data_IF_123107099206
#
_entry.id   IF_123107099206
#
_cell.length_a   1.000
_cell.length_b   1.000
_cell.length_c   1.000
_cell.angle_alpha   90.00
_cell.angle_beta   90.00
_cell.angle_gamma   90.00
#
_symmetry.space_group_name_H-M   'P 1'
#
loop_
_entity.id
_entity.type
_entity.pdbx_description
1 polymer ?
#
# COMPACT_ATOMS: atom_id res chain seq x y z
N UNK A 1 7.38 5.37 -3.04
CA UNK A 1 7.83 6.89 -3.61
C UNK A 1 7.39 6.82 -5.16
N UNK A 2 6.27 6.97 -5.40
CA UNK A 2 5.68 7.56 -6.57
C UNK A 2 6.32 8.81 -7.33
N UNK A 3 7.00 9.06 -8.32
CA UNK A 3 7.92 10.44 -8.73
C UNK A 3 6.73 10.80 -10.18
N UNK A 4 6.36 12.12 -9.76
CA UNK A 4 5.44 12.80 -10.60
C UNK A 4 5.96 12.71 -12.12
N UNK A 5 7.11 12.42 -12.38
CA UNK A 5 7.12 12.75 -13.62
C UNK A 5 6.57 12.41 -14.91
N UNK A 6 6.14 11.97 -15.71
CA UNK A 6 5.67 11.36 -16.73
C UNK A 6 6.29 10.85 -18.08
N UNK A 7 7.22 11.39 -18.31
CA UNK A 7 8.34 11.47 -19.25
C UNK A 7 9.74 10.70 -18.39
N UNK A 8 11.00 9.95 -19.24
CA UNK A 8 12.22 9.68 -18.92
C UNK A 8 12.89 10.28 -20.10
N UNK A 9 13.93 11.04 -19.85
CA UNK A 9 14.94 11.21 -20.70
C UNK A 9 16.16 10.73 -20.31
N UNK A 10 16.88 9.89 -21.38
CA UNK A 10 17.88 8.64 -21.48
C UNK A 10 18.91 9.94 -21.60
N UNK A 11 20.32 9.45 -20.77
CA UNK A 11 21.27 10.46 -20.58
C UNK A 11 22.44 9.52 -20.36
N UNK A 12 23.26 9.75 -21.49
CA UNK A 12 24.79 9.43 -21.50
C UNK A 12 25.79 10.29 -20.97
N UNK A 13 26.86 9.70 -20.55
CA UNK A 13 27.90 10.91 -20.01
C UNK A 13 29.08 11.49 -21.07
N UNK A 14 28.59 10.72 -22.05
CA UNK A 14 28.73 10.87 -23.72
C UNK A 14 30.63 11.21 -23.62
N UNK A 15 31.77 10.30 -22.66
CA UNK A 15 32.74 9.99 -22.68
C UNK A 15 33.14 9.24 -23.92
N UNK A 16 34.88 9.45 -24.32
CA UNK A 16 35.47 8.28 -25.07
C UNK A 16 35.12 7.05 -24.70
N UNK A 17 34.77 6.68 -23.41
CA UNK A 17 34.35 5.48 -22.77
C UNK A 17 32.72 5.03 -22.97
N UNK A 18 31.87 5.77 -23.66
CA UNK A 18 30.47 6.07 -23.81
C UNK A 18 30.07 5.00 -25.14
N UNK A 19 29.67 3.50 -25.34
CA UNK A 19 29.27 3.01 -26.15
C UNK A 19 28.49 3.66 -27.27
N UNK A 20 29.12 3.64 -28.80
CA UNK A 20 28.02 4.73 -29.58
C UNK A 20 26.84 4.42 -29.71
N UNK A 21 26.56 3.36 -29.13
CA UNK A 21 24.80 2.58 -28.88
C UNK A 21 24.35 2.95 -28.03
N UNK A 22 24.80 3.87 -26.72
CA UNK A 22 24.44 4.38 -25.57
C UNK A 22 24.30 6.30 -25.86
N UNK A 23 25.55 6.36 -26.93
CA UNK A 23 25.74 7.75 -27.42
C UNK A 23 24.60 8.27 -27.78
N UNK A 24 23.86 7.63 -29.08
CA UNK A 24 23.03 7.55 -29.75
C UNK A 24 21.22 8.11 -29.30
N UNK A 25 21.34 7.43 -27.99
CA UNK A 25 20.69 6.93 -27.53
C UNK A 25 20.06 8.92 -26.18
N UNK A 26 21.63 9.41 -26.25
CA UNK A 26 21.91 10.24 -25.37
C UNK A 26 20.67 11.24 -25.74
N UNK A 27 19.96 12.09 -25.10
CA UNK A 27 18.09 13.07 -25.29
C UNK A 27 16.85 12.74 -25.66
N UNK A 28 17.37 11.21 -25.99
CA UNK A 28 15.79 10.36 -26.25
C UNK A 28 14.67 10.56 -24.99
N UNK A 29 13.54 10.74 -25.14
CA UNK A 29 12.65 10.93 -24.35
C UNK A 29 11.30 10.24 -24.74
N UNK A 30 11.14 9.57 -23.67
CA UNK A 30 10.04 8.86 -24.20
C UNK A 30 9.21 8.78 -23.02
N UNK A 31 7.67 8.36 -22.99
CA UNK A 31 7.15 8.49 -21.91
C UNK A 31 7.42 7.41 -20.67
N UNK A 32 7.38 7.46 -19.46
CA UNK A 32 7.57 6.38 -18.95
C UNK A 32 7.17 4.82 -18.78
N UNK A 33 5.82 4.62 -18.89
CA UNK A 33 5.07 3.18 -19.33
C UNK A 33 5.43 2.61 -20.81
N UNK A 34 6.70 3.66 -21.68
CA UNK A 34 6.79 2.87 -22.75
C UNK A 34 7.76 1.56 -22.56
N UNK A 35 7.76 0.71 -23.14
CA UNK A 35 7.96 -1.29 -23.30
C UNK A 35 9.87 -0.67 -23.25
N UNK A 36 10.06 0.23 -24.10
CA UNK A 36 11.67 0.60 -24.09
C UNK A 36 12.78 0.15 -22.84
N UNK A 37 11.83 0.92 -21.90
CA UNK A 37 12.48 1.32 -20.27
C UNK A 37 12.31 -0.46 -19.69
N UNK A 38 11.52 -1.26 -20.00
CA UNK A 38 11.84 -2.78 -19.53
C UNK A 38 12.70 -3.51 -20.06
N UNK A 39 13.77 -3.07 -20.72
CA UNK A 39 15.05 -3.77 -21.50
C UNK A 39 16.12 -2.60 -21.36
N UNK A 40 15.97 -1.45 -21.65
CA UNK A 40 16.69 -0.64 -22.06
C UNK A 40 16.94 0.63 -20.73
N UNK A 41 16.61 0.47 -19.47
CA UNK A 41 17.02 1.20 -18.28
C UNK A 41 18.18 0.76 -17.80
N UNK A 42 19.08 1.79 -17.84
CA UNK A 42 20.56 1.64 -17.64
C UNK A 42 20.87 0.92 -16.02
N UNK A 43 21.63 0.05 -15.72
CA UNK A 43 22.85 -0.11 -16.42
C UNK A 43 22.56 -0.99 -17.65
N UNK A 44 23.13 -0.83 -18.73
CA UNK A 44 22.49 -1.55 -19.92
C UNK A 44 23.94 -2.61 -20.61
N UNK A 45 24.77 -2.66 -19.59
CA UNK A 45 25.60 -3.62 -19.89
C UNK A 45 26.95 -3.51 -18.77
N UNK A 46 28.31 -3.78 -18.49
CA UNK A 46 29.43 -4.06 -17.64
C UNK A 46 29.83 -2.54 -17.80
N UNK A 47 30.04 -1.75 -17.17
CA UNK A 47 30.78 -0.55 -16.81
C UNK A 47 30.09 0.80 -17.28
N UNK A 48 28.32 0.34 -17.77
CA UNK A 48 27.31 1.35 -18.30
C UNK A 48 28.04 2.68 -17.24
N UNK A 49 27.41 3.93 -17.86
CA UNK A 49 27.64 5.02 -17.12
C UNK A 49 26.27 5.90 -17.10
N UNK A 50 25.43 5.06 -17.84
CA UNK A 50 24.27 6.37 -18.33
C UNK A 50 23.07 5.87 -17.43
N UNK A 51 21.99 7.10 -17.27
CA UNK A 51 21.39 7.40 -16.29
C UNK A 51 20.27 7.56 -17.05
N UNK A 52 19.23 7.82 -16.18
CA UNK A 52 17.72 8.35 -16.77
C UNK A 52 17.36 9.96 -15.93
N UNK A 53 16.77 10.24 -16.68
CA UNK A 53 16.51 11.40 -16.18
C UNK A 53 14.67 11.84 -15.88
N UNK A 54 13.96 12.16 -14.94
CA UNK A 54 12.85 12.02 -15.08
C UNK A 54 12.41 13.45 -15.38
N UNK A 55 11.38 13.61 -16.39
CA UNK A 55 10.61 14.87 -16.81
C UNK A 55 9.40 15.05 -16.33
N UNK A 56 8.90 16.81 -15.98
CA UNK A 56 7.54 16.70 -16.38
C UNK A 56 7.22 17.36 -17.45
N UNK A 57 5.33 17.06 -18.00
CA UNK A 57 5.56 17.99 -18.85
C UNK A 57 5.90 19.50 -18.94
N UNK A 58 5.57 20.12 -17.67
CA UNK A 58 6.00 21.71 -17.67
C UNK A 58 7.27 21.52 -18.03
N UNK A 59 8.32 20.88 -17.33
CA UNK A 59 10.38 20.65 -17.68
C UNK A 59 10.08 20.55 -19.01
N UNK A 60 9.69 20.20 -19.86
CA UNK A 60 9.70 19.18 -21.53
C UNK A 60 9.50 20.71 -22.21
N UNK A 61 8.19 21.09 -21.37
CA UNK A 61 7.90 22.50 -22.58
C UNK A 61 8.73 24.04 -22.55
N UNK A 62 9.56 23.96 -20.82
CA UNK A 62 10.19 25.09 -20.46
C UNK A 62 11.81 24.99 -20.89
N UNK A 63 11.79 23.72 -21.55
CA UNK A 63 13.28 23.36 -22.09
C UNK A 63 13.35 23.25 -23.12
N UNK A 64 11.94 23.63 -24.27
CA UNK A 64 11.67 23.51 -25.45
C UNK A 64 12.53 21.49 -25.71
N UNK A 65 12.17 20.70 -25.41
CA UNK A 65 12.53 19.49 -25.75
C UNK A 65 11.40 18.86 -26.32
N UNK A 66 11.39 18.10 -27.46
CA UNK A 66 10.70 16.82 -27.97
C UNK A 66 10.24 15.34 -27.22
N UNK A 67 9.59 14.94 -26.84
CA UNK A 67 9.56 14.12 -26.68
C UNK A 67 8.90 12.88 -27.62
N UNK A 68 9.52 11.30 -27.86
CA UNK A 68 9.22 10.93 -29.19
C UNK A 68 7.96 10.30 -28.70
N UNK A 69 6.76 9.81 -29.55
CA UNK A 69 5.67 9.04 -29.47
C UNK A 69 5.73 7.94 -28.45
N UNK A 70 6.57 6.92 -29.16
CA UNK A 70 6.84 5.61 -28.79
C UNK A 70 9.01 5.82 -29.13
N UNK A 71 8.68 3.83 -28.63
CA UNK A 71 10.29 3.76 -28.73
C UNK A 71 10.13 2.63 -30.85
N UNK A 72 9.22 2.64 -30.98
CA UNK A 72 9.20 1.75 -32.44
C UNK A 72 10.28 1.92 -33.19
N UNK A 73 11.30 3.40 -32.96
CA UNK A 73 12.05 3.42 -34.21
C UNK A 73 14.09 3.00 -33.42
N UNK A 74 13.62 2.60 -32.12
CA UNK A 74 14.46 2.58 -31.49
C UNK A 74 15.29 1.22 -31.31
N UNK A 75 16.32 1.12 -31.17
CA UNK A 75 16.66 -0.39 -31.12
C UNK A 75 17.18 -0.44 -29.60
N UNK A 76 16.94 -1.96 -29.22
CA UNK A 76 17.79 -2.28 -28.08
C UNK A 76 19.44 -2.36 -28.35
N UNK A 77 19.70 -1.67 -26.85
CA UNK A 77 20.87 -1.52 -27.08
C UNK A 77 21.57 -2.20 -25.67
N UNK A 78 20.55 -3.10 -24.82
CA UNK A 78 21.03 -3.46 -23.64
C UNK A 78 21.83 -4.96 -24.02
N UNK A 79 22.78 -5.53 -22.95
CA UNK A 79 23.04 -6.96 -23.26
C UNK A 79 22.43 -7.41 -22.81
N UNK A 80 22.15 -8.97 -22.57
CA UNK A 80 21.41 -9.48 -22.64
C UNK A 80 21.26 -10.18 -20.41
N UNK A 81 22.26 -9.93 -19.95
CA UNK A 81 22.59 -9.72 -18.47
C UNK A 81 21.70 -8.61 -18.07
N UNK A 82 21.89 -7.60 -18.63
CA UNK A 82 21.15 -5.98 -18.09
C UNK A 82 20.40 -5.73 -18.80
N UNK A 83 19.40 -6.91 -20.10
CA UNK A 83 17.92 -5.92 -20.24
C UNK A 83 16.83 -6.60 -19.32
N UNK A 84 16.45 -5.85 -18.77
CA UNK A 84 15.90 -5.47 -17.02
C UNK A 84 15.90 -4.36 -16.53
N UNK A 85 14.38 -3.86 -15.94
CA UNK A 85 14.29 -2.55 -15.41
C UNK A 85 13.94 -2.69 -14.24
N UNK A 86 15.46 -2.30 -13.36
CA UNK A 86 15.87 -2.53 -12.03
C UNK A 86 14.05 -1.36 -10.79
N UNK A 87 13.43 -0.57 -11.54
CA UNK A 87 12.96 0.20 -11.32
C UNK A 87 11.17 -0.64 -11.07
N UNK A 88 11.37 -1.48 -11.90
CA UNK A 88 9.60 -2.33 -12.04
C UNK A 88 9.85 -3.18 -11.37
N UNK A 89 8.84 -3.29 -9.91
CA UNK A 89 9.01 -4.34 -9.48
C UNK A 89 8.56 -5.33 -9.38
N UNK A 90 9.17 -6.49 -10.74
CA UNK A 90 8.71 -7.49 -11.13
C UNK A 90 8.51 -9.08 -10.24
N UNK A 91 8.99 -8.68 -8.76
CA UNK A 91 9.16 -10.13 -7.63
C UNK A 91 8.25 -10.29 -7.79
N UNK A 92 6.94 -10.06 -7.83
CA UNK A 92 5.27 -10.91 -7.88
C UNK A 92 5.12 -11.41 -8.84
N UNK A 93 5.31 -11.18 -10.07
CA UNK A 93 5.24 -12.09 -11.12
C UNK A 93 6.35 -13.35 -11.07
N UNK A 94 8.05 -12.84 -11.39
CA UNK A 94 8.77 -13.74 -10.71
C UNK A 94 8.40 -14.92 -9.64
N UNK A 95 7.94 -14.50 -8.73
CA UNK A 95 7.36 -15.53 -7.49
C UNK A 95 6.63 -16.03 -8.01
N UNK A 96 5.33 -15.94 -8.60
CA UNK A 96 4.40 -16.72 -9.77
C UNK A 96 5.12 -17.75 -10.62
N UNK A 97 6.03 -16.70 -11.34
CA UNK A 97 6.01 -17.78 -12.40
C UNK A 97 7.14 -18.86 -11.66
N UNK A 98 7.68 -19.00 -10.87
CA UNK A 98 8.39 -19.62 -10.51
C UNK A 98 7.59 -20.61 -9.08
N UNK A 99 6.61 -20.23 -8.87
CA UNK A 99 5.64 -20.81 -8.19
C UNK A 99 4.70 -21.87 -9.41
N UNK A 100 4.43 -21.41 -10.40
CA UNK A 100 3.76 -22.15 -11.20
C UNK A 100 4.64 -23.53 -11.90
N UNK A 101 6.01 -22.97 -12.52
CA UNK A 101 6.93 -23.57 -12.20
C UNK A 101 7.23 -25.44 -11.28
N UNK A 102 7.04 -24.92 -10.26
CA UNK A 102 7.02 -25.74 -9.42
C UNK A 102 5.72 -26.81 -8.86
N UNK A 103 5.12 -26.31 -10.00
CA UNK A 103 3.27 -27.67 -9.61
C UNK A 103 2.29 -26.71 -8.53
N UNK A 104 2.87 -25.47 -8.21
CA UNK A 104 2.31 -24.90 -6.95
C UNK A 104 0.79 -24.08 -7.37
N UNK A 105 0.14 -24.90 -8.21
CA UNK A 105 -1.29 -23.72 -8.99
C UNK A 105 -2.21 -23.33 -8.11
N UNK A 106 -2.15 -24.01 -6.81
CA UNK A 106 -3.29 -23.92 -5.48
C UNK A 106 -2.54 -23.33 -4.21
N UNK A 107 -2.51 -22.19 -4.30
CA UNK A 107 -2.11 -21.72 -2.74
C UNK A 107 -3.23 -22.16 -1.67
N UNK A 108 -4.49 -22.23 -2.34
CA UNK A 108 -6.05 -22.84 -1.41
C UNK A 108 -5.36 -24.31 -1.48
N UNK A 109 -5.17 -24.89 0.33
CA UNK A 109 -6.42 -25.74 0.75
C UNK A 109 -5.98 -25.63 1.99
N UNK A 110 -7.35 -25.38 3.18
CA UNK A 110 -6.77 -26.04 4.48
C UNK A 110 -6.88 -27.54 4.26
N UNK A 111 -6.30 -28.43 5.30
CA UNK A 111 -6.27 -29.70 5.18
C UNK A 111 -5.41 -30.34 6.08
N UNK A 112 -5.29 -30.64 7.03
CA UNK A 112 -4.16 -31.38 7.80
C UNK A 112 -3.42 -32.34 7.36
N UNK A 113 -2.37 -32.75 8.35
CA UNK A 113 -1.99 -34.15 8.15
C UNK A 113 -0.32 -33.42 7.44
N UNK A 114 0.73 -33.35 8.47
CA UNK A 114 2.16 -32.65 7.98
C UNK A 114 3.08 -33.77 8.02
N UNK A 115 3.14 -33.50 6.24
CA UNK A 115 4.57 -34.30 5.59
C UNK A 115 4.90 -33.15 5.01
N UNK A 116 6.15 -32.56 5.75
CA UNK A 116 6.99 -31.84 5.06
C UNK A 116 8.07 -32.20 4.27
N UNK A 117 7.87 -31.71 2.59
CA UNK A 117 9.09 -31.87 1.79
C UNK A 117 8.19 -31.52 0.87
N UNK A 118 7.65 -30.14 0.48
CA UNK A 118 7.29 -30.26 -0.90
C UNK A 118 7.55 -28.65 -1.28
N UNK A 119 8.20 -28.31 -2.46
CA UNK A 119 8.85 -27.01 -2.77
C UNK A 119 7.69 -25.84 -2.47
N UNK A 120 6.21 -26.35 -2.41
CA UNK A 120 4.97 -25.50 -2.30
C UNK A 120 4.89 -25.19 -0.80
N UNK A 121 5.41 -25.90 0.04
CA UNK A 121 5.12 -25.77 1.35
C UNK A 121 6.10 -24.60 1.60
N UNK A 122 7.14 -24.29 1.49
CA UNK A 122 8.29 -23.48 1.61
C UNK A 122 8.08 -22.39 0.68
N UNK A 123 7.02 -21.97 -0.29
CA UNK A 123 6.53 -20.85 -1.14
C UNK A 123 5.47 -20.39 -0.19
N UNK A 124 4.50 -21.19 0.81
CA UNK A 124 3.61 -20.52 1.66
C UNK A 124 4.35 -20.11 2.80
N UNK A 125 4.96 -20.47 3.29
CA UNK A 125 6.09 -20.24 4.58
C UNK A 125 6.71 -19.12 4.46
N UNK A 126 7.00 -19.11 2.87
CA UNK A 126 7.67 -17.37 2.16
C UNK A 126 6.87 -16.59 2.31
N UNK A 127 5.51 -16.52 1.66
CA UNK A 127 4.52 -15.77 1.51
C UNK A 127 4.02 -15.27 3.36
N UNK A 128 3.92 -16.38 3.88
CA UNK A 128 3.78 -15.89 5.33
C UNK A 128 4.18 -14.79 5.71
N UNK A 129 5.88 -15.32 5.97
CA UNK A 129 6.62 -14.53 6.48
C UNK A 129 7.11 -12.88 5.48
N UNK A 130 7.10 -12.99 4.82
CA UNK A 130 6.76 -11.59 3.37
C UNK A 130 5.83 -10.88 4.41
N UNK A 131 4.56 -11.49 4.12
CA UNK A 131 3.41 -10.88 4.95
C UNK A 131 3.81 -10.25 6.32
N UNK A 132 4.15 -10.93 7.35
CA UNK A 132 4.71 -10.70 8.36
C UNK A 132 5.89 -9.52 8.49
N UNK A 133 6.79 -9.71 7.69
CA UNK A 133 7.76 -8.29 7.47
C UNK A 133 7.40 -7.13 7.22
N UNK A 134 6.28 -7.42 5.78
CA UNK A 134 5.50 -6.17 5.60
C UNK A 134 4.62 -5.42 6.64
N UNK A 135 3.97 -6.04 7.12
CA UNK A 135 3.30 -5.96 8.80
C UNK A 135 3.93 -5.13 9.16
N UNK A 136 5.13 -5.48 10.03
CA UNK A 136 6.38 -4.66 11.18
C UNK A 136 6.74 -3.88 10.27
N UNK A 137 7.28 -3.46 8.74
CA UNK A 137 7.73 -2.55 8.18
C UNK A 137 6.47 -1.06 8.14
N UNK A 138 5.19 -1.68 7.72
CA UNK A 138 4.30 -0.65 7.82
C UNK A 138 3.88 -0.31 8.92
N UNK A 139 3.90 -1.21 10.10
CA UNK A 139 3.52 -0.58 11.07
C UNK A 139 4.66 0.58 11.92
N UNK A 140 5.80 0.40 11.57
CA UNK A 140 6.95 1.18 12.03
C UNK A 140 6.85 2.84 11.20
N UNK A 141 6.71 2.46 10.21
CA UNK A 141 6.39 3.16 9.28
C UNK A 141 5.22 4.53 9.52
N UNK A 142 4.17 3.48 9.50
CA UNK A 142 2.86 4.70 9.61
C UNK A 142 2.68 4.96 11.18
N UNK A 143 3.79 4.04 12.04
CA UNK A 143 3.84 4.34 13.51
C UNK A 143 4.69 6.06 13.67
N UNK A 144 5.61 5.80 13.04
CA UNK A 144 6.90 7.15 13.37
C UNK A 144 5.72 8.11 12.26
N UNK A 145 5.04 8.03 11.07
CA UNK A 145 4.45 9.33 10.31
C UNK A 145 3.38 9.67 11.31
N UNK A 146 2.88 8.91 12.07
CA UNK A 146 1.69 9.53 12.80
C UNK A 146 2.37 10.07 14.53
N UNK A 147 3.37 9.48 14.66
CA UNK A 147 3.92 10.34 16.06
C UNK A 147 4.29 11.80 15.66
N UNK A 148 5.08 11.88 14.87
CA UNK A 148 5.37 13.19 13.87
C UNK A 148 4.26 14.19 13.51
N UNK A 149 3.16 13.57 13.14
CA UNK A 149 2.28 14.70 12.99
C UNK A 149 1.41 15.02 14.29
N UNK A 150 1.58 13.73 15.50
CA UNK A 150 1.36 14.15 16.87
C UNK A 150 1.78 15.09 17.79
N UNK A 151 3.32 15.37 17.12
CA UNK A 151 3.82 15.86 17.72
C UNK A 151 3.75 17.25 17.88
N UNK A 152 3.28 17.83 16.72
CA UNK A 152 2.63 19.46 16.71
C UNK A 152 1.17 19.57 16.65
N UNK A 153 0.25 18.57 16.53
CA UNK A 153 -1.31 19.12 16.77
C UNK A 153 -1.33 19.42 18.47
N UNK A 154 -2.08 20.42 18.41
CA UNK A 154 -3.40 20.78 19.68
C UNK A 154 -4.08 20.02 19.47
N UNK A 155 -4.79 18.56 20.20
CA UNK A 155 -5.84 18.27 20.08
C UNK A 155 -7.27 18.62 20.57
N UNK A 156 -7.17 19.42 21.36
CA UNK A 156 -7.83 20.89 21.56
C UNK A 156 -8.64 22.45 20.94
N UNK A 157 -7.55 22.59 19.98
CA UNK A 157 -7.64 23.28 19.50
C UNK A 157 -8.71 23.55 18.54
N UNK A 158 -9.98 24.83 18.68
CA UNK A 158 -11.13 24.39 18.35
C UNK A 158 -10.75 25.15 16.26
N UNK A 159 -11.69 25.40 15.67
CA UNK A 159 -11.31 26.12 14.60
C UNK A 159 -11.45 24.99 13.23
N UNK A 160 -11.58 25.69 12.08
CA UNK A 160 -11.55 24.58 10.91
C UNK A 160 -10.35 23.65 11.23
N UNK A 161 -10.26 22.53 9.97
CA UNK A 161 -9.39 21.96 9.36
C UNK A 161 -9.19 21.33 8.71
N UNK A 162 -7.92 22.10 7.88
CA UNK A 162 -8.31 21.68 6.48
C UNK A 162 -8.21 20.01 6.04
N UNK A 163 -8.05 20.00 4.60
CA UNK A 163 -7.58 18.82 4.18
C UNK A 163 -6.31 18.52 4.31
N UNK A 164 -5.62 16.67 4.46
CA UNK A 164 -4.27 17.09 4.63
C UNK A 164 -3.71 17.19 3.02
N UNK A 165 -2.32 17.54 2.92
CA UNK A 165 -1.79 17.89 1.66
C UNK A 165 -1.57 16.23 0.84
N UNK A 166 -1.58 15.12 2.11
CA UNK A 166 -1.77 13.71 0.90
C UNK A 166 -2.80 13.31 2.20
N UNK A 167 -3.23 12.18 1.48
CA UNK A 167 -4.07 11.14 2.52
C UNK A 167 -3.24 10.15 3.46
N UNK A 168 -3.80 10.17 4.39
CA UNK A 168 -2.78 9.30 5.33
C UNK A 168 -3.02 7.90 5.10
N UNK A 169 -2.57 7.44 4.84
CA UNK A 169 -2.87 5.18 4.83
C UNK A 169 -2.95 5.24 6.37
N UNK A 170 -3.95 4.59 7.14
CA UNK A 170 -3.85 4.06 8.44
C UNK A 170 -3.57 2.59 8.99
N UNK A 171 -4.44 1.63 7.62
CA UNK A 171 -4.16 0.19 7.75
C UNK A 171 -3.89 0.10 6.04
N UNK A 172 -3.63 -1.28 5.96
CA UNK A 172 -3.86 -1.89 4.55
C UNK A 172 -4.46 -3.07 4.70
N UNK A 173 -5.43 -3.39 3.94
CA UNK A 173 -5.97 -4.63 3.81
C UNK A 173 -5.13 -6.03 2.95
N UNK A 174 -5.09 -7.41 3.23
CA UNK A 174 -4.47 -8.52 2.44
C UNK A 174 -5.29 -7.91 1.08
N UNK A 175 -4.43 -8.68 0.06
CA UNK A 175 -5.33 -9.45 -0.96
C UNK A 175 -6.30 -10.38 -0.84
N UNK A 176 -6.47 -11.19 0.59
CA UNK A 176 -7.20 -11.93 0.25
C UNK A 176 -8.68 -11.18 1.12
N UNK A 177 -7.95 -10.37 2.18
CA UNK A 177 -9.70 -9.65 2.73
C UNK A 177 -10.12 -8.93 1.70
N UNK A 178 -9.63 -8.14 0.94
CA UNK A 178 -10.01 -7.69 -0.68
C UNK A 178 -11.27 -8.57 -1.37
N UNK A 179 -10.47 -9.31 -1.90
CA UNK A 179 -11.53 -10.86 -2.18
C UNK A 179 -12.29 -11.36 -1.76
N UNK A 180 -12.37 -11.35 -0.23
CA UNK A 180 -13.39 -11.85 0.68
C UNK A 180 -14.45 -10.76 0.95
N UNK A 181 -14.21 -9.83 1.17
CA UNK A 181 -14.95 -8.03 0.93
C UNK A 181 -15.88 -7.83 -0.33
N UNK A 182 -15.23 -8.21 -1.50
CA UNK A 182 -16.18 -8.61 -3.06
C UNK A 182 -17.00 -9.99 -3.02
N UNK A 183 -16.28 -11.01 -2.44
CA UNK A 183 -17.64 -11.78 -2.57
C UNK A 183 -18.80 -11.50 -1.56
N UNK A 184 -18.59 -10.41 -0.60
CA UNK A 184 -19.71 -9.69 0.08
C UNK A 184 -20.21 -8.72 -0.58
N UNK A 185 -19.86 -8.57 -1.64
CA UNK A 185 -20.25 -7.45 -2.15
C UNK A 185 -20.16 -6.10 -1.63
N UNK A 186 -18.69 -5.95 -0.91
CA UNK A 186 -18.26 -4.86 -0.98
C UNK A 186 -16.70 -4.70 -1.19
N UNK A 187 -16.59 -3.28 -2.18
CA UNK A 187 -15.63 -3.09 -3.56
C UNK A 187 -14.16 -2.58 -2.33
N UNK A 188 -13.25 -2.91 -1.49
CA UNK A 188 -12.66 -2.01 -0.68
C UNK A 188 -11.37 -1.69 -1.57
N UNK A 189 -10.96 -1.04 -0.47
CA UNK A 189 -9.53 -0.14 -1.34
C UNK A 189 -8.41 -0.86 -0.45
N UNK A 190 -7.36 -1.29 -1.18
CA UNK A 190 -6.38 -1.79 -0.41
C UNK A 190 -5.24 -0.95 0.92
N UNK A 191 -5.70 0.35 0.45
CA UNK A 191 -5.36 1.02 1.86
C UNK A 191 -6.22 1.74 2.01
N UNK A 192 -6.31 2.32 3.84
CA UNK A 192 -7.36 2.30 4.62
C UNK A 192 -7.09 3.84 5.27
N UNK A 193 -7.65 4.82 4.15
CA UNK A 193 -7.23 6.04 4.18
C UNK A 193 -7.53 7.26 5.13
N UNK A 194 -7.11 8.46 6.08
CA UNK A 194 -7.73 9.65 6.38
C UNK A 194 -7.22 10.45 5.39
N UNK A 195 -8.43 11.55 5.24
CA UNK A 195 -8.35 12.66 4.38
C UNK A 195 -8.15 13.84 4.67
N UNK A 196 -8.67 14.26 5.84
CA UNK A 196 -8.88 14.93 6.59
C UNK A 196 -8.53 15.49 8.10
N UNK A 197 -7.90 16.43 8.39
CA UNK A 197 -7.63 16.43 9.90
C UNK A 197 -8.52 16.54 10.95
N UNK A 198 -9.71 16.89 10.46
CA UNK A 198 -11.07 17.04 11.43
C UNK A 198 -11.44 15.51 11.34
N UNK A 199 -11.10 14.45 10.33
CA UNK A 199 -11.48 13.14 10.63
C UNK A 199 -10.10 12.39 11.06
N UNK A 200 -8.72 12.79 11.24
CA UNK A 200 -8.10 12.42 11.62
C UNK A 200 -8.23 12.56 13.16
N UNK A 201 -8.39 13.77 14.06
CA UNK A 201 -8.18 14.16 15.17
C UNK A 201 -10.30 13.39 16.02
N UNK A 202 -11.02 12.76 14.99
CA UNK A 202 -12.14 12.93 15.30
C UNK A 202 -12.20 12.41 16.97
N UNK A 203 -11.58 10.80 16.84
CA UNK A 203 -11.65 10.03 17.96
C UNK A 203 -11.09 10.85 18.81
N UNK A 204 -10.46 11.90 19.26
CA UNK A 204 -9.33 12.63 20.51
C UNK A 204 -10.80 14.07 20.91
N UNK A 205 -12.05 14.25 20.18
CA UNK A 205 -12.62 15.38 20.52
C UNK A 205 -12.71 15.51 21.73
N UNK A 206 -13.20 16.51 22.59
CA UNK A 206 -13.89 16.63 23.90
C UNK A 206 -15.19 16.12 24.07
N UNK A 207 -15.74 16.30 22.89
CA UNK A 207 -17.41 15.43 23.09
C UNK A 207 -17.23 14.14 23.57
N UNK A 208 -15.72 13.40 22.61
CA UNK A 208 -15.96 11.87 22.71
C UNK A 208 -15.35 11.63 24.43
N UNK A 209 -14.08 12.52 24.87
CA UNK A 209 -13.89 12.23 26.10
C UNK A 209 -14.77 12.25 27.14
N UNK A 210 -15.63 13.59 26.76
CA UNK A 210 -17.09 13.65 28.20
C UNK A 210 -17.89 12.40 27.97
N UNK A 211 -17.94 11.79 26.31
CA UNK A 211 -19.06 10.76 26.29
C UNK A 211 -18.08 9.43 27.01
N UNK A 212 -16.92 9.21 27.49
CA UNK A 212 -16.17 8.47 27.98
C UNK A 212 -15.49 7.20 26.79
N UNK A 213 -15.46 7.74 25.04
CA UNK A 213 -15.62 7.08 24.42
C UNK A 213 -14.45 7.57 23.71
N UNK A 214 -13.51 8.40 24.04
CA UNK A 214 -12.59 9.00 23.06
C UNK A 214 -11.49 7.91 22.95
N UNK A 215 -10.11 8.26 22.77
CA UNK A 215 -9.29 7.22 22.27
C UNK A 215 -7.95 7.86 23.06
N UNK A 216 -7.29 7.24 23.64
CA UNK A 216 -5.68 7.95 23.81
C UNK A 216 -4.83 7.71 22.66
N UNK A 217 -3.49 8.45 22.93
CA UNK A 217 -2.86 8.55 21.54
C UNK A 217 -2.13 7.37 21.49
N UNK A 218 -1.64 6.18 22.63
CA UNK A 218 -1.29 4.79 22.70
C UNK A 218 -2.49 3.96 22.29
N UNK A 219 -3.64 4.07 22.46
CA UNK A 219 -4.92 3.08 21.93
C UNK A 219 -4.43 3.20 20.38
N UNK A 220 -4.82 4.75 19.86
CA UNK A 220 -4.81 4.84 18.63
C UNK A 220 -3.38 4.45 17.82
N UNK A 221 -2.39 5.03 18.09
CA UNK A 221 -1.10 4.14 18.01
C UNK A 221 -0.80 2.88 17.60
N UNK A 222 -2.13 1.70 18.85
CA UNK A 222 -1.30 -0.02 18.79
C UNK A 222 -2.48 -0.29 17.47
N UNK A 223 -3.37 0.79 16.82
CA UNK A 223 -4.49 -0.01 16.00
C UNK A 223 -3.88 -0.57 14.81
N UNK A 224 -4.30 -1.79 14.56
CA UNK A 224 -3.74 -2.68 13.74
C UNK A 224 -3.39 -2.07 11.88
N UNK A 225 -2.36 -2.14 11.79
CA UNK A 225 -1.73 -1.40 10.87
C UNK A 225 -1.42 -2.60 9.58
N UNK A 226 -1.91 -3.76 9.50
CA UNK A 226 -2.58 -4.48 8.50
C UNK A 226 -3.82 -5.35 8.92
N UNK A 227 -4.77 -5.28 7.81
CA UNK A 227 -5.68 -5.74 8.45
C UNK A 227 -5.82 -7.31 7.37
N UNK A 228 -6.35 -8.64 8.62
CA UNK A 228 -6.84 -9.37 7.59
C UNK A 228 -7.86 -9.68 7.93
N UNK A 229 -8.93 -11.18 7.48
CA UNK A 229 -10.12 -11.82 8.42
C UNK A 229 -10.42 -11.95 9.18
N UNK A 230 -9.62 -12.44 10.16
CA UNK A 230 -9.60 -12.44 11.19
C UNK A 230 -10.14 -10.68 12.66
N UNK A 231 -9.58 -10.08 12.04
CA UNK A 231 -9.79 -8.66 12.71
C UNK A 231 -10.89 -7.77 11.86
N UNK A 232 -11.46 -8.16 11.06
CA UNK A 232 -12.11 -7.65 9.87
C UNK A 232 -13.72 -8.17 9.58
N UNK A 233 -14.43 -6.68 10.01
CA UNK A 233 -15.89 -7.13 10.01
C UNK A 233 -16.53 -5.99 8.80
N UNK A 234 -17.71 -6.42 8.21
CA UNK A 234 -18.46 -6.11 7.27
C UNK A 234 -19.85 -5.26 8.02
N UNK A 235 -20.04 -4.48 8.66
CA UNK A 235 -21.31 -3.67 8.73
C UNK A 235 -22.11 -2.95 7.89
N UNK A 236 -23.48 -2.28 8.47
CA UNK A 236 -24.40 -1.63 7.93
C UNK A 236 -24.27 -0.56 8.27
N UNK A 237 -23.95 0.89 7.88
CA UNK A 237 -24.17 2.36 8.66
C UNK A 237 -25.46 2.40 8.73
N UNK A 238 -26.13 3.92 9.59
CA UNK A 238 -27.40 4.32 9.73
C UNK A 238 -28.10 4.28 8.64
N UNK A 239 -28.01 4.11 7.19
CA UNK A 239 -28.72 4.14 6.08
C UNK A 239 -28.55 3.06 5.50
N UNK A 240 -27.79 1.91 5.75
CA UNK A 240 -28.20 -0.03 5.45
C UNK A 240 -27.14 -0.11 4.27
N UNK A 241 -26.22 1.27 4.22
CA UNK A 241 -24.95 1.12 3.14
C UNK A 241 -23.79 0.47 4.07
N UNK A 242 -23.20 -0.57 3.37
CA UNK A 242 -22.18 -1.37 3.89
C UNK A 242 -20.41 -0.37 3.61
N UNK A 243 -19.77 -0.78 5.16
CA UNK A 243 -18.84 -0.28 5.34
C UNK A 243 -17.69 -0.92 6.60
N UNK A 244 -16.59 -1.04 6.25
CA UNK A 244 -15.82 -1.80 7.04
C UNK A 244 -15.93 -1.10 8.28
N UNK A 245 -15.79 -2.21 9.39
CA UNK A 245 -15.94 -2.22 10.86
C UNK A 245 -14.28 -3.15 11.48
N UNK A 246 -13.36 -2.67 12.39
CA UNK A 246 -12.91 -3.57 12.58
C UNK A 246 -12.60 -2.91 14.60
N UNK A 247 -11.99 -4.18 14.76
CA UNK A 247 -11.93 -3.71 16.56
C UNK A 247 -10.63 -4.37 16.97
N UNK A 248 -9.82 -3.88 17.55
CA UNK A 248 -8.86 -4.46 18.47
C UNK A 248 -8.82 -4.01 19.97
N UNK A 249 -8.17 -4.94 20.66
CA UNK A 249 -8.34 -4.90 22.40
C UNK A 249 -7.08 -3.87 22.68
N UNK A 250 -7.55 -3.12 24.12
CA UNK A 250 -6.59 -2.36 24.67
C UNK A 250 -6.06 -3.54 26.32
N UNK A 251 -4.60 -3.64 25.91
CA UNK A 251 -4.53 -4.45 27.09
C UNK A 251 -4.26 -4.17 28.64
N UNK A 252 -5.03 -2.70 28.65
CA UNK A 252 -4.83 -2.45 29.96
C UNK A 252 -6.34 -2.16 30.21
N UNK A 253 -7.94 -2.85 29.77
CA UNK A 253 -9.37 -2.52 29.88
C UNK A 253 -9.53 -3.89 29.26
N UNK A 254 -10.08 -4.66 30.15
CA UNK A 254 -10.88 -5.92 29.56
C UNK A 254 -12.32 -6.11 29.25
N UNK A 255 -12.70 -4.63 29.66
CA UNK A 255 -14.32 -5.12 29.23
C UNK A 255 -14.56 -3.88 27.85
N UNK A 256 -13.81 -2.86 27.56
CA UNK A 256 -13.41 -2.26 26.89
C UNK A 256 -12.46 -2.87 25.37
N UNK A 257 -12.99 -1.97 24.02
CA UNK A 257 -12.34 -2.32 22.51
C UNK A 257 -12.58 -1.35 22.15
N UNK A 258 -11.19 -0.52 21.51
CA UNK A 258 -11.10 0.08 20.18
C UNK A 258 -11.82 -0.64 18.95
N UNK A 259 -12.37 0.84 18.27
CA UNK A 259 -13.06 0.14 16.84
C UNK A 259 -12.61 1.51 16.00
N UNK A 260 -12.71 1.30 15.02
CA UNK A 260 -12.30 1.95 13.12
C UNK A 260 -13.26 1.66 12.24
N UNK A 261 -14.02 2.75 11.51
CA UNK A 261 -14.83 2.31 10.62
C UNK A 261 -14.81 3.38 9.27
N UNK A 262 -14.57 2.51 8.51
CA UNK A 262 -13.72 2.86 7.20
C UNK A 262 -15.30 3.05 5.68
N UNK A 263 -15.56 3.86 5.19
CA UNK A 263 -16.30 3.64 4.06
C UNK A 263 -15.49 5.33 3.30
N UNK A 264 -15.56 4.55 2.02
CA UNK A 264 -14.28 5.43 1.11
C UNK A 264 -13.26 6.04 1.96
N UNK A 265 -12.98 5.57 3.50
CA UNK A 265 -12.00 6.43 3.99
C UNK A 265 -12.58 6.67 5.53
N UNK A 266 -11.68 7.11 6.54
CA UNK A 266 -12.10 7.06 7.96
C UNK A 266 -13.09 7.99 8.04
N UNK A 267 -14.15 7.17 8.92
CA UNK A 267 -15.79 7.81 9.08
C UNK A 267 -15.88 8.25 10.76
N UNK A 268 -15.29 7.16 11.28
CA UNK A 268 -15.23 7.34 12.64
C UNK A 268 -14.26 6.63 13.40
N UNK A 269 -13.95 6.47 15.00
CA UNK A 269 -13.16 5.64 15.50
C UNK A 269 -12.80 5.53 16.92
N UNK A 270 -13.26 5.27 18.01
CA UNK A 270 -13.66 5.09 19.17
C UNK A 270 -13.01 4.14 20.20
N UNK A 271 -13.33 4.34 21.69
CA UNK A 271 -13.82 3.22 22.36
C UNK A 271 -15.16 2.33 22.63
N UNK A 272 -15.17 1.58 22.76
CA UNK A 272 -16.91 1.05 23.22
C UNK A 272 -16.41 0.00 23.74
N UNK A 273 -17.77 -0.85 24.94
CA UNK A 273 -18.08 -1.48 25.19
C UNK A 273 -17.77 -3.09 24.84
N UNK A 274 -16.93 -4.57 25.12
CA UNK A 274 -17.61 -5.75 24.45
C UNK A 274 -18.30 -5.96 24.66
N UNK A 275 -19.49 -5.90 25.33
CA UNK A 275 -21.03 -6.17 24.62
C UNK A 275 -21.70 -5.50 24.03
N UNK A 276 -21.42 -4.52 23.48
CA UNK A 276 -22.02 -3.45 22.48
C UNK A 276 -21.65 -4.63 20.83
N UNK A 277 -20.09 -4.79 21.05
CA UNK A 277 -19.52 -5.63 19.99
C UNK A 277 -20.67 -6.92 19.67
N UNK A 278 -20.02 -7.74 20.88
CA UNK A 278 -21.17 -9.16 21.59
C UNK A 278 -22.55 -9.06 20.23
N UNK A 279 -23.04 -7.53 21.14
CA UNK A 279 -24.42 -7.57 20.71
C UNK A 279 -25.15 -7.34 19.66
N UNK A 280 -24.09 -6.60 18.75
CA UNK A 280 -23.93 -6.81 16.98
C UNK A 280 -23.59 -7.71 16.40
N UNK A 281 -22.38 -8.87 16.83
CA UNK A 281 -22.60 -9.97 16.09
C UNK A 281 -23.76 -10.85 15.71
N UNK A 282 -24.53 -10.76 17.23
CA UNK A 282 -25.79 -11.53 17.83
C UNK A 282 -26.53 -11.12 17.24
N UNK A 283 -26.83 -9.85 16.45
CA UNK A 283 -27.92 -9.83 15.86
C UNK A 283 -27.29 -9.36 14.77
N UNK A 284 -26.54 -9.94 13.70
CA UNK A 284 -26.02 -9.79 12.25
C UNK A 284 -26.07 -8.08 12.10
N UNK A 285 -25.47 -7.66 13.22
CA UNK A 285 -25.24 -6.01 11.89
C UNK A 285 -23.63 -6.22 11.93
N UNK A 286 -23.15 -6.96 12.47
CA UNK A 286 -21.70 -7.22 12.10
C UNK A 286 -21.38 -8.68 11.56
N UNK A 287 -20.94 -8.77 9.74
CA UNK A 287 -20.59 -10.36 9.75
C UNK A 287 -18.92 -10.36 9.59
N UNK A 288 -18.46 -11.45 10.07
CA UNK A 288 -17.04 -11.59 10.16
C UNK A 288 -16.89 -12.56 8.98
N UNK A 289 -15.79 -11.84 8.66
CA UNK A 289 -15.20 -11.80 7.00
C UNK A 289 -14.65 -13.02 6.99
N UNK A 290 -15.13 -14.54 7.00
CA UNK A 290 -14.56 -15.75 6.88
C UNK A 290 -13.49 -16.35 5.64
N UNK A 291 -12.77 -16.60 5.87
CA UNK A 291 -11.61 -17.24 4.61
C UNK A 291 -12.35 -18.08 3.89
#
# INVERSE_FOLDING_TARGET
>A
MESFGEYFRYTAVLDNRTRKSHARLHGTILPKTDKFWDRNYPPNGWGCRCSVQVLTKKEIQKRGLTPLADSSMLKDISDKAFAYNPKVDRLDSILKDKAKKLGCNDVKANGGGLKFNSPCDKVKEFEKQREAYLQERFANMASKKLQNMFSGIDLLASGYKPPLEKPLVLSILSDNSIKNLSNHGYIASKFLKVFTQAKLLHGFRQKKILDGNALTKEQFLNMPKFLTDDNLYLGLDEFGEKEIKFYWFDNNQEDRMCYAYFKNGLITYGVTNIENYRGNLKNKKLIKIKP
#
